data_IF_474130580232
#
_entry.id   IF_474130580232
#
_cell.length_a   1.000
_cell.length_b   1.000
_cell.length_c   1.000
_cell.angle_alpha   90.00
_cell.angle_beta   90.00
_cell.angle_gamma   90.00
#
_symmetry.space_group_name_H-M   'P 1'
#
loop_
_entity.id
_entity.type
_entity.pdbx_description
1 polymer ?
#
# COMPACT_ATOMS: atom_id res chain seq x y z
N UNK A 1 -4.04 6.01 -19.33
CA UNK A 1 -3.61 5.24 -17.88
C UNK A 1 -2.47 6.14 -16.72
N UNK A 2 -2.97 5.55 -15.45
CA UNK A 2 -2.03 6.97 -14.63
C UNK A 2 -1.73 6.03 -13.10
N UNK A 3 -0.92 5.81 -12.58
CA UNK A 3 -0.46 5.57 -11.26
C UNK A 3 -0.58 6.57 -10.17
N UNK A 4 -1.30 5.67 -9.22
CA UNK A 4 -1.54 6.42 -7.94
C UNK A 4 -0.20 5.95 -6.87
N UNK A 5 0.15 7.17 -6.09
CA UNK A 5 1.22 6.62 -5.31
C UNK A 5 0.87 7.13 -3.82
N UNK A 6 0.88 6.55 -2.87
CA UNK A 6 0.31 6.82 -1.41
C UNK A 6 1.63 7.06 -0.79
N UNK A 7 1.67 7.93 0.30
CA UNK A 7 3.10 8.54 0.62
C UNK A 7 3.46 7.96 1.75
N UNK A 8 2.39 7.16 2.70
CA UNK A 8 2.57 6.40 3.71
C UNK A 8 3.11 5.66 3.83
N UNK A 9 2.57 4.22 2.97
CA UNK A 9 2.92 3.05 2.94
C UNK A 9 3.52 2.90 1.60
N UNK A 10 4.11 4.17 1.19
CA UNK A 10 4.60 3.83 -0.31
C UNK A 10 4.21 3.02 -1.54
N UNK A 11 3.17 2.58 -1.35
CA UNK A 11 2.34 1.75 -2.46
C UNK A 11 2.19 2.50 -3.89
N UNK A 12 2.19 1.88 -4.61
CA UNK A 12 1.83 2.13 -5.94
C UNK A 12 0.83 0.91 -7.12
N UNK A 13 -0.09 1.80 -7.39
CA UNK A 13 -1.60 1.41 -8.11
C UNK A 13 -1.65 1.96 -9.07
N UNK A 14 -1.83 0.81 -10.52
CA UNK A 14 -1.85 1.29 -11.38
C UNK A 14 -3.00 0.98 -11.96
N UNK A 15 -3.74 2.46 -12.31
CA UNK A 15 -5.16 2.24 -12.88
C UNK A 15 -5.45 3.41 -13.97
N UNK A 16 -6.72 3.52 -14.42
CA UNK A 16 -6.87 4.95 -15.27
C UNK A 16 -7.80 5.98 -14.71
N UNK A 17 -7.87 7.21 -15.66
CA UNK A 17 -8.82 7.78 -15.28
C UNK A 17 -10.56 7.47 -15.15
N UNK A 18 -10.66 7.06 -15.78
CA UNK A 18 -12.06 6.17 -15.92
C UNK A 18 -12.60 5.61 -14.88
N UNK A 19 -12.00 4.72 -14.28
CA UNK A 19 -12.03 3.94 -12.96
C UNK A 19 -12.16 5.02 -11.68
N UNK A 20 -10.98 5.65 -11.74
CA UNK A 20 -10.89 6.60 -10.60
C UNK A 20 -11.92 7.60 -10.62
N UNK A 21 -13.00 8.10 -11.52
CA UNK A 21 -13.71 8.43 -11.85
C UNK A 21 -14.78 8.14 -11.15
N UNK A 22 -15.22 6.79 -11.28
CA UNK A 22 -16.64 6.29 -11.23
C UNK A 22 -16.12 5.44 -9.86
N UNK A 23 -15.05 5.38 -9.05
CA UNK A 23 -15.24 5.00 -7.49
C UNK A 23 -14.83 6.06 -6.78
N UNK A 24 -14.86 7.45 -7.01
CA UNK A 24 -14.38 8.46 -6.10
C UNK A 24 -15.59 9.08 -6.60
N UNK A 25 -15.90 9.41 -7.53
CA UNK A 25 -17.02 10.76 -7.62
C UNK A 25 -16.00 12.03 -8.65
N UNK A 26 -14.88 11.93 -8.70
CA UNK A 26 -14.40 12.68 -8.68
C UNK A 26 -14.25 13.11 -10.11
N UNK A 27 -14.48 14.12 -10.63
CA UNK A 27 -14.41 14.56 -12.39
C UNK A 27 -13.10 14.19 -12.64
N UNK A 28 -13.20 13.67 -14.00
CA UNK A 28 -11.81 13.07 -15.01
C UNK A 28 -11.02 14.20 -15.32
N UNK A 29 -11.50 15.65 -15.26
CA UNK A 29 -10.38 16.81 -15.50
C UNK A 29 -9.83 17.33 -14.35
N UNK A 30 -10.27 17.07 -13.00
CA UNK A 30 -9.76 17.42 -12.04
C UNK A 30 -8.63 15.93 -11.81
N UNK A 31 -9.12 15.22 -11.94
CA UNK A 31 -7.81 13.87 -11.76
C UNK A 31 -6.60 13.96 -12.91
N UNK A 32 -7.36 14.46 -14.32
CA UNK A 32 -5.74 14.61 -14.73
C UNK A 32 -5.50 15.67 -14.79
N UNK A 33 -5.85 17.13 -14.19
CA UNK A 33 -5.12 18.30 -13.35
C UNK A 33 -4.13 18.00 -12.64
N UNK A 34 -4.73 16.86 -11.28
CA UNK A 34 -3.64 16.80 -10.38
C UNK A 34 -2.36 15.35 -10.62
N UNK A 35 -2.65 14.70 -11.73
CA UNK A 35 -1.96 13.60 -12.37
C UNK A 35 -0.77 14.73 -13.18
N UNK A 36 -0.94 15.94 -13.85
CA UNK A 36 -0.13 16.80 -14.46
C UNK A 36 0.55 17.53 -13.71
N UNK A 37 0.23 18.53 -12.67
CA UNK A 37 0.66 19.25 -11.73
C UNK A 37 0.97 18.46 -10.16
N UNK A 38 1.14 17.21 -10.26
CA UNK A 38 1.55 16.39 -9.10
C UNK A 38 0.99 16.97 -7.90
N UNK A 39 -0.39 17.34 -7.46
CA UNK A 39 -1.26 18.14 -6.19
C UNK A 39 -2.19 16.57 -5.42
N UNK A 40 -1.90 16.81 -4.26
CA UNK A 40 -1.73 15.35 -3.19
C UNK A 40 -3.38 15.51 -3.64
N UNK A 41 -4.18 14.34 -3.36
CA UNK A 41 -5.62 14.36 -3.20
C UNK A 41 -5.84 13.76 -1.88
N UNK A 42 -6.39 14.63 -1.07
CA UNK A 42 -6.91 14.31 0.57
C UNK A 42 -7.57 13.29 0.64
N UNK A 43 -8.37 13.64 -0.03
CA UNK A 43 -9.52 12.18 -0.01
C UNK A 43 -8.82 11.07 -0.52
N UNK A 44 -8.05 10.69 -1.54
CA UNK A 44 -7.43 9.53 -1.55
C UNK A 44 -6.39 9.07 -0.80
N UNK A 45 -5.78 10.33 -0.58
CA UNK A 45 -4.26 10.48 0.33
C UNK A 45 -2.88 10.00 -0.82
N UNK A 46 -3.56 10.72 -1.66
CA UNK A 46 -2.51 9.98 -2.79
C UNK A 46 -2.04 11.21 -3.92
N UNK A 47 -1.12 10.95 -4.18
CA UNK A 47 -0.61 11.29 -5.29
C UNK A 47 -0.56 10.68 -7.17
N UNK A 48 -0.77 11.12 -7.96
CA UNK A 48 -1.07 11.07 -9.18
C UNK A 48 -0.13 10.96 -10.23
N UNK A 49 0.20 10.44 -11.40
CA UNK A 49 1.24 10.55 -12.30
C UNK A 49 1.25 9.92 -12.95
N UNK A 50 1.37 10.24 -14.22
CA UNK A 50 1.14 9.62 -15.73
C UNK A 50 2.50 8.17 -16.05
N UNK A 51 3.50 8.55 -15.26
CA UNK A 51 4.48 7.59 -15.39
C UNK A 51 4.64 6.99 -13.95
N UNK A 52 4.86 6.14 -14.20
CA UNK A 52 5.35 5.19 -12.91
C UNK A 52 6.19 6.35 -11.98
N UNK A 53 6.22 6.44 -10.95
CA UNK A 53 6.79 7.31 -9.80
C UNK A 53 8.23 6.47 -9.16
N UNK A 54 9.04 6.62 -9.18
CA UNK A 54 10.69 6.35 -9.00
C UNK A 54 10.87 7.03 -8.14
N UNK A 55 12.64 6.61 -7.67
CA UNK A 55 13.11 7.37 -6.28
C UNK A 55 12.84 8.68 -6.23
N UNK A 56 13.19 9.18 -7.58
CA UNK A 56 12.93 11.10 -7.33
C UNK A 56 11.69 11.34 -7.00
N UNK A 57 10.88 10.92 -8.36
CA UNK A 57 9.67 11.21 -7.95
C UNK A 57 8.77 10.76 -6.71
N UNK A 58 8.99 9.95 -5.62
CA UNK A 58 8.69 9.59 -4.79
C UNK A 58 9.01 10.34 -3.50
N UNK A 59 10.19 10.97 -3.83
CA UNK A 59 11.14 12.35 -2.87
C UNK A 59 10.28 13.26 -2.97
N UNK A 60 10.23 14.25 -4.31
CA UNK A 60 9.27 15.04 -4.82
C UNK A 60 8.08 15.32 -3.87
N UNK A 61 7.17 14.09 -4.23
CA UNK A 61 6.00 13.96 -3.41
C UNK A 61 6.26 13.69 -2.12
N UNK A 62 6.90 13.14 -1.33
CA UNK A 62 6.62 13.25 0.41
C UNK A 62 7.31 14.63 0.60
N UNK A 63 8.04 15.40 0.16
CA UNK A 63 8.33 16.39 0.83
C UNK A 63 7.18 17.65 0.65
N UNK A 64 6.34 17.75 -0.36
CA UNK A 64 4.96 18.27 -0.80
C UNK A 64 4.09 17.45 0.79
N UNK A 65 4.26 16.17 1.17
CA UNK A 65 2.90 16.05 2.78
C UNK A 65 3.37 16.27 3.61
N UNK A 66 2.87 17.53 4.31
CA UNK A 66 3.03 17.72 5.61
C UNK A 66 1.69 17.22 6.55
N UNK A 67 1.58 15.99 6.92
CA UNK A 67 0.51 15.71 8.30
C UNK A 67 0.36 15.93 8.91
N UNK A 68 -0.61 16.45 10.13
CA UNK A 68 -0.62 17.28 10.81
C UNK A 68 -0.03 16.47 12.71
N UNK A 69 -0.48 15.25 12.37
CA UNK A 69 0.17 14.47 13.05
C UNK A 69 1.30 13.46 13.67
N UNK A 70 2.06 13.95 12.63
CA UNK A 70 3.95 13.70 11.91
C UNK A 70 4.09 14.21 12.48
N UNK A 71 4.67 12.74 13.84
CA UNK A 71 5.91 13.28 14.69
C UNK A 71 7.45 12.08 14.85
N UNK A 72 8.45 13.23 14.37
CA UNK A 72 10.02 13.36 13.95
C UNK A 72 10.71 12.39 15.00
N UNK A 73 10.87 11.48 15.42
CA UNK A 73 12.36 11.37 16.16
C UNK A 73 13.30 10.67 15.27
N UNK A 74 14.34 11.40 15.83
CA UNK A 74 15.93 10.75 15.90
C UNK A 74 16.15 9.37 16.19
N UNK A 75 16.95 8.41 15.35
CA UNK A 75 17.14 7.24 15.82
C UNK A 75 18.63 6.92 16.03
N UNK A 76 19.38 6.61 16.93
CA UNK A 76 21.20 6.61 17.07
C UNK A 76 21.06 5.76 16.98
N UNK A 77 20.56 4.40 17.03
CA UNK A 77 20.81 3.16 16.83
C UNK A 77 21.07 2.63 15.14
N UNK A 78 20.09 3.28 14.32
CA UNK A 78 19.75 3.21 12.86
C UNK A 78 20.54 4.56 11.91
N UNK A 79 21.01 5.71 12.75
CA UNK A 79 21.31 7.26 12.26
C UNK A 79 20.23 7.55 11.23
N UNK A 80 18.80 7.29 11.77
CA UNK A 80 17.85 7.52 10.94
C UNK A 80 16.92 8.90 11.56
N UNK A 81 15.99 9.81 10.80
CA UNK A 81 15.27 10.13 11.39
C UNK A 81 13.81 9.59 10.92
N UNK A 82 12.90 9.00 12.17
CA UNK A 82 12.09 7.67 11.75
C UNK A 82 10.88 9.05 12.12
N UNK A 83 9.17 8.83 11.47
CA UNK A 83 7.98 9.58 11.89
C UNK A 83 7.27 8.10 12.40
N UNK A 84 6.31 8.69 13.01
CA UNK A 84 5.07 7.69 14.06
C UNK A 84 4.30 6.90 12.45
N UNK A 85 4.17 8.17 11.64
CA UNK A 85 3.64 7.34 10.68
C UNK A 85 4.41 6.01 9.60
N UNK A 86 5.55 6.00 9.73
CA UNK A 86 6.69 4.95 9.44
C UNK A 86 7.51 5.37 8.24
N UNK A 87 7.47 6.71 7.92
CA UNK A 87 8.20 7.93 7.17
C UNK A 87 9.39 7.58 7.60
N UNK A 88 10.65 7.65 6.75
CA UNK A 88 11.97 7.47 7.19
C UNK A 88 13.02 8.40 6.46
N UNK A 89 13.54 9.69 7.14
CA UNK A 89 14.68 10.53 6.51
C UNK A 89 16.10 10.00 7.08
N UNK A 90 17.05 10.35 6.13
CA UNK A 90 18.31 10.26 6.37
C UNK A 90 18.94 11.96 7.11
N UNK A 91 20.07 11.62 7.92
CA UNK A 91 20.72 13.42 8.88
C UNK A 91 20.37 14.07 7.56
N UNK A 92 20.23 14.15 6.76
CA UNK A 92 20.58 14.91 5.48
C UNK A 92 19.43 15.65 4.54
N UNK A 93 18.15 14.74 5.86
CA UNK A 93 16.79 15.41 5.24
C UNK A 93 16.21 14.44 3.98
N UNK A 94 17.09 13.68 3.43
CA UNK A 94 16.52 12.34 2.29
C UNK A 94 16.09 11.73 2.55
N UNK A 95 14.70 11.50 1.89
CA UNK A 95 13.78 10.54 2.07
C UNK A 95 14.24 9.21 2.11
N UNK A 96 14.01 8.33 2.61
CA UNK A 96 14.52 6.40 2.40
C UNK A 96 13.05 5.87 2.27
N UNK A 97 12.58 5.10 1.17
CA UNK A 97 11.72 4.54 1.58
C UNK A 97 12.11 2.53 1.20
N UNK A 98 11.00 2.11 2.42
CA UNK A 98 11.10 0.72 2.49
C UNK A 98 10.96 -0.10 1.02
N UNK A 99 11.96 -0.96 0.80
CA UNK A 99 11.73 -1.62 -0.61
C UNK A 99 10.63 -3.21 0.09
N UNK A 100 9.73 -3.51 -0.42
CA UNK A 100 8.56 -4.95 -0.37
C UNK A 100 9.11 -5.73 -1.01
N UNK A 101 9.40 -7.27 -1.41
CA UNK A 101 8.19 -8.12 -2.12
C UNK A 101 7.84 -9.40 -1.79
N UNK A 102 6.69 -9.28 -1.04
CA UNK A 102 6.26 -10.53 -0.19
C UNK A 102 5.85 -10.20 1.31
N UNK A 103 5.96 -9.45 1.68
CA UNK A 103 5.59 -8.66 3.37
C UNK A 103 6.56 -8.66 4.13
N UNK A 104 7.55 -8.25 3.48
CA UNK A 104 8.37 -7.47 4.63
C UNK A 104 8.97 -6.62 4.04
N UNK A 105 8.88 -5.03 4.74
CA UNK A 105 9.67 -3.73 4.31
C UNK A 105 11.03 -3.62 4.62
N UNK A 106 11.92 -3.65 4.04
CA UNK A 106 13.09 -3.26 4.26
C UNK A 106 13.69 -1.94 3.76
N UNK A 107 14.15 -1.51 4.50
CA UNK A 107 15.29 -0.40 4.33
C UNK A 107 16.76 -0.48 3.87
N UNK A 108 17.14 0.42 3.03
CA UNK A 108 18.61 -0.34 3.06
C UNK A 108 19.66 0.64 2.92
N UNK A 109 20.13 0.98 4.08
CA UNK A 109 21.23 2.65 4.40
C UNK A 109 22.29 1.70 5.26
N UNK A 110 23.55 2.73 4.73
CA UNK A 110 24.73 2.20 4.76
C UNK A 110 25.51 1.08 4.87
N UNK A 111 24.98 0.48 3.80
CA UNK A 111 25.17 -0.99 2.87
C UNK A 111 24.22 -1.97 4.27
N UNK A 112 23.55 -1.75 4.81
CA UNK A 112 22.62 -2.86 5.32
C UNK A 112 21.24 -2.63 5.52
N UNK A 113 20.65 -3.62 5.42
CA UNK A 113 18.89 -3.85 5.17
C UNK A 113 18.60 -4.32 6.74
N UNK A 114 17.86 -3.22 7.20
CA UNK A 114 16.68 -3.11 8.17
C UNK A 114 15.51 -3.33 7.85
N UNK A 115 14.65 -4.07 9.04
CA UNK A 115 12.80 -4.02 8.60
C UNK A 115 12.45 -2.77 9.23
N UNK A 116 11.82 -2.16 8.50
CA UNK A 116 11.20 -0.59 8.50
C UNK A 116 10.25 -0.36 9.69
N UNK A 117 9.32 -1.47 9.86
CA UNK A 117 8.84 -1.77 11.21
C UNK A 117 9.48 -1.38 12.78
N UNK A 118 10.28 -2.09 12.83
CA UNK A 118 11.20 -2.44 13.79
C UNK A 118 11.72 -1.64 13.65
N UNK A 119 12.59 -0.54 12.76
CA UNK A 119 13.09 0.60 13.38
C UNK A 119 12.18 1.69 13.59
N UNK A 120 10.79 1.42 13.48
CA UNK A 120 10.26 2.49 14.17
C UNK A 120 9.31 2.29 15.22
N UNK A 121 9.26 0.85 15.42
CA UNK A 121 8.56 0.50 16.79
C UNK A 121 9.76 0.34 17.83
N UNK A 122 10.92 0.21 17.51
CA UNK A 122 12.61 -0.04 18.35
C UNK A 122 12.25 2.09 18.84
N UNK A 123 12.11 2.94 17.58
CA UNK A 123 12.09 4.56 17.83
C UNK A 123 11.57 4.99 18.34
N UNK A 124 9.81 4.55 18.73
CA UNK A 124 8.78 5.38 19.54
C UNK A 124 8.28 4.56 20.28
N UNK A 125 8.36 3.07 20.77
CA UNK A 125 8.00 1.91 21.55
C UNK A 125 8.93 1.56 22.26
N UNK A 126 10.51 1.36 21.60
CA UNK A 126 11.50 0.38 22.37
C UNK A 126 10.92 -0.86 22.80
N UNK A 127 12.31 -1.30 23.54
CA UNK A 127 12.13 -2.58 24.08
C UNK A 127 11.73 -3.78 23.20
N UNK A 128 12.53 -4.00 21.93
CA UNK A 128 12.16 -5.24 21.52
C UNK A 128 13.12 -5.96 21.62
N UNK A 129 13.13 -7.09 22.08
CA UNK A 129 13.50 -8.15 22.82
C UNK A 129 14.00 -9.20 21.57
N UNK A 130 15.46 -10.20 22.17
CA UNK A 130 16.08 -10.75 20.85
C UNK A 130 15.06 -11.80 20.18
N UNK A 131 15.19 -11.80 19.33
CA UNK A 131 14.62 -13.12 18.53
C UNK A 131 12.88 -12.14 17.94
N UNK A 132 12.79 -11.41 18.52
CA UNK A 132 11.48 -10.80 18.46
C UNK A 132 11.45 -9.89 16.75
N UNK A 133 10.30 -9.44 16.50
CA UNK A 133 10.09 -8.42 15.61
C UNK A 133 9.03 -7.60 15.42
N UNK A 134 8.96 -6.36 15.10
CA UNK A 134 7.69 -5.70 15.07
C UNK A 134 6.73 -6.32 14.08
N UNK A 135 5.86 -6.55 14.14
CA UNK A 135 4.68 -6.45 13.12
C UNK A 135 3.40 -5.65 12.76
N UNK A 136 2.59 -5.66 12.37
CA UNK A 136 1.50 -4.76 12.20
C UNK A 136 0.39 -5.24 12.46
N UNK A 137 -0.86 -5.25 13.13
CA UNK A 137 -2.03 -5.62 13.99
C UNK A 137 -2.98 -5.59 12.57
N UNK A 138 -3.02 -4.77 11.80
CA UNK A 138 -3.90 -4.57 10.83
C UNK A 138 -3.54 -6.50 9.82
N UNK A 139 -2.73 -6.73 9.83
CA UNK A 139 -1.55 -7.59 9.18
C UNK A 139 -1.31 -7.13 7.42
N UNK A 140 -1.35 -5.47 7.54
CA UNK A 140 -0.87 -4.87 6.32
C UNK A 140 0.77 -4.42 6.71
N UNK A 141 1.54 -5.30 6.14
CA UNK A 141 3.04 -5.13 5.93
C UNK A 141 3.48 -3.63 5.37
N UNK A 142 2.93 -2.85 5.09
CA UNK A 142 2.89 -1.73 4.29
C UNK A 142 2.34 -0.41 5.47
N UNK A 143 1.82 -0.91 5.81
CA UNK A 143 1.00 0.16 7.46
C UNK A 143 2.06 -0.23 8.64
N UNK A 144 2.68 0.93 8.03
CA UNK A 144 4.22 0.92 9.40
C UNK A 144 3.64 1.67 10.95
N UNK A 145 2.73 2.75 10.63
CA UNK A 145 2.41 3.32 11.68
C UNK A 145 2.57 2.86 12.72
N UNK A 146 3.06 3.58 14.04
CA UNK A 146 4.05 3.27 15.50
C UNK A 146 2.72 2.33 16.30
N UNK A 147 1.46 3.11 16.26
CA UNK A 147 0.49 2.37 17.08
C UNK A 147 0.09 0.73 16.89
N UNK A 148 0.23 0.78 15.24
CA UNK A 148 0.08 -0.43 14.75
C UNK A 148 0.74 -1.18 14.48
N UNK A 149 1.74 -1.05 15.17
CA UNK A 149 2.85 -1.70 15.27
C UNK A 149 2.79 -2.87 16.85
N UNK A 150 3.36 -3.85 17.09
CA UNK A 150 3.22 -5.08 18.31
C UNK A 150 4.78 -6.05 17.87
N UNK A 151 5.48 -6.19 19.09
CA UNK A 151 6.84 -6.94 19.25
C UNK A 151 6.19 -8.83 19.28
N UNK A 152 6.60 -9.25 18.16
CA UNK A 152 6.36 -10.67 18.11
C UNK A 152 7.58 -11.45 17.31
N UNK A 153 7.08 -12.91 17.64
CA UNK A 153 7.87 -14.06 16.49
C UNK A 153 7.00 -14.34 15.40
N UNK A 154 8.10 -14.69 14.17
CA UNK A 154 7.39 -15.09 13.04
C UNK A 154 6.19 -15.95 13.03
N UNK A 155 6.37 -16.90 14.07
CA UNK A 155 5.67 -18.22 14.54
C UNK A 155 4.14 -17.83 14.94
N UNK A 156 4.41 -17.07 16.36
CA UNK A 156 3.26 -16.45 16.95
C UNK A 156 2.56 -15.39 15.82
N UNK A 157 2.94 -14.70 15.11
CA UNK A 157 2.33 -13.85 14.29
C UNK A 157 1.85 -14.14 12.94
N UNK A 158 2.12 -15.55 12.10
CA UNK A 158 1.68 -16.35 11.65
C UNK A 158 0.39 -16.76 12.40
N UNK A 159 0.43 -17.12 13.14
CA UNK A 159 -1.19 -17.41 13.84
C UNK A 159 -2.26 -16.68 14.22
N UNK A 160 -1.77 -15.27 14.57
CA UNK A 160 -2.07 -13.91 14.70
C UNK A 160 -3.19 -14.10 13.60
N UNK A 161 -2.56 -13.57 12.86
CA UNK A 161 -2.66 -13.37 11.27
C UNK A 161 -3.91 -14.86 11.14
N UNK A 162 -5.05 -14.60 11.19
CA UNK A 162 -5.99 -15.47 10.66
C UNK A 162 -6.29 -15.75 9.23
N UNK A 163 -5.26 -16.59 8.84
CA UNK A 163 -6.00 -17.43 7.50
C UNK A 163 -6.91 -17.99 7.69
N UNK A 164 -7.55 -16.29 7.18
CA UNK A 164 -8.98 -17.29 6.39
C UNK A 164 -8.66 -17.63 5.27
N UNK A 165 -8.32 -18.80 5.18
CA UNK A 165 -7.97 -19.45 4.09
C UNK A 165 -9.95 -19.95 3.43
N UNK A 166 -10.54 -19.30 4.16
CA UNK A 166 -12.04 -19.25 3.17
C UNK A 166 -11.94 -18.56 1.65
N UNK A 167 -12.52 -19.46 1.00
CA UNK A 167 -12.66 -18.21 -0.21
C UNK A 167 -13.54 -17.10 0.04
N UNK A 168 -12.54 -16.25 -0.96
CA UNK A 168 -12.91 -14.99 -1.01
C UNK A 168 -13.77 -14.47 -2.16
N UNK A 169 -14.84 -14.32 -2.71
CA UNK A 169 -15.42 -13.89 -3.38
C UNK A 169 -15.31 -12.73 -4.01
N UNK A 170 -14.87 -12.28 -5.47
CA UNK A 170 -14.90 -11.38 -6.24
C UNK A 170 -15.78 -10.95 -7.86
N UNK A 171 -15.81 -9.57 -7.60
CA UNK A 171 -16.36 -9.90 -9.16
C UNK A 171 -15.37 -9.34 -10.15
N UNK A 172 -15.86 -9.10 -11.77
CA UNK A 172 -15.36 -9.10 -12.50
C UNK A 172 -16.20 -7.92 -13.22
N UNK A 173 -15.24 -6.54 -12.89
CA UNK A 173 -16.35 -5.22 -13.24
C UNK A 173 -15.88 -4.18 -14.35
N UNK A 174 -16.55 -4.50 -15.48
CA UNK A 174 -16.39 -3.58 -16.12
C UNK A 174 -15.85 -1.79 -16.03
N UNK A 175 -15.63 -1.10 -16.95
CA UNK A 175 -15.15 0.33 -16.86
C UNK A 175 -16.18 1.39 -16.66
N UNK A 176 -17.28 0.90 -16.89
CA UNK A 176 -18.58 1.72 -15.90
C UNK A 176 -18.30 1.51 -14.17
N UNK A 177 -17.88 0.11 -13.92
CA UNK A 177 -18.15 -0.07 -12.51
C UNK A 177 -19.21 -1.00 -11.92
N UNK A 178 -19.45 -1.28 -13.21
CA UNK A 178 -20.58 -2.52 -13.57
C UNK A 178 -20.38 -3.74 -13.06
N UNK A 179 -21.05 -5.29 -12.36
CA UNK A 179 -20.47 -6.26 -12.33
C UNK A 179 -20.91 -6.71 -13.49
N UNK A 180 -20.03 -7.68 -14.32
CA UNK A 180 -20.05 -8.38 -15.26
C UNK A 180 -20.47 -9.50 -14.86
N UNK A 181 -19.60 -10.07 -13.55
CA UNK A 181 -19.60 -11.65 -13.72
C UNK A 181 -19.12 -11.23 -11.76
N UNK A 182 -19.91 -12.54 -11.28
CA UNK A 182 -19.77 -12.39 -10.02
C UNK A 182 -19.22 -14.09 -9.55
N UNK A 183 -17.98 -14.06 -8.84
CA UNK A 183 -17.30 -15.64 -8.76
C UNK A 183 -17.60 -15.58 -7.10
N UNK A 184 -17.80 -16.88 -6.58
CA UNK A 184 -17.80 -17.62 -4.92
C UNK A 184 -16.25 -17.18 -4.76
N UNK A 185 -15.17 -17.94 -5.93
CA UNK A 185 -13.50 -17.60 -5.89
C UNK A 185 -12.59 -17.52 -6.58
N UNK A 186 -11.80 -17.29 -6.75
CA UNK A 186 -10.84 -17.47 -7.61
C UNK A 186 -10.49 -18.69 -8.54
N UNK A 187 -10.87 -19.65 -7.58
CA UNK A 187 -10.88 -21.47 -8.03
C UNK A 187 -12.08 -21.52 -9.28
N UNK A 188 -13.18 -20.96 -9.03
CA UNK A 188 -14.10 -21.01 -10.01
C UNK A 188 -14.22 -19.89 -11.05
N UNK A 189 -13.45 -18.69 -10.80
CA UNK A 189 -13.07 -18.08 -11.88
C UNK A 189 -12.03 -18.63 -12.80
N UNK A 190 -11.30 -19.10 -12.10
CA UNK A 190 -10.19 -19.74 -13.02
C UNK A 190 -10.88 -21.02 -13.85
N UNK A 191 -12.07 -21.46 -13.40
CA UNK A 191 -12.98 -22.66 -14.18
C UNK A 191 -13.77 -21.88 -15.66
N UNK A 192 -14.25 -20.65 -14.87
CA UNK A 192 -15.19 -20.50 -15.95
C UNK A 192 -14.02 -19.47 -17.17
N UNK A 193 -13.47 -18.99 -16.64
CA UNK A 193 -12.38 -17.99 -17.43
C UNK A 193 -11.25 -18.18 -17.94
N UNK A 194 -10.98 -19.77 -17.64
CA UNK A 194 -9.62 -20.13 -18.20
C UNK A 194 -8.02 -19.74 -17.85
N UNK A 195 -8.08 -18.66 -16.70
CA UNK A 195 -7.30 -18.05 -16.23
C UNK A 195 -6.84 -18.58 -14.82
N UNK A 196 -5.51 -18.71 -14.70
CA UNK A 196 -4.49 -19.04 -13.64
C UNK A 196 -5.18 -18.45 -12.03
N UNK A 197 -5.74 -18.71 -11.49
CA UNK A 197 -6.20 -18.52 -10.05
C UNK A 197 -5.62 -17.19 -9.48
N UNK A 198 -4.41 -17.82 -9.21
CA UNK A 198 -3.09 -16.84 -8.70
C UNK A 198 -3.02 -15.30 -9.70
N UNK A 199 -2.64 -15.43 -10.62
CA UNK A 199 -3.13 -14.38 -11.55
C UNK A 199 -4.42 -13.23 -11.33
N UNK A 200 -5.49 -14.42 -11.43
CA UNK A 200 -6.76 -13.27 -10.90
C UNK A 200 -6.37 -12.97 -9.40
N UNK A 201 -5.84 -13.59 -8.07
CA UNK A 201 -5.78 -13.29 -6.85
C UNK A 201 -4.82 -11.75 -7.25
N UNK A 202 -4.00 -12.07 -8.17
CA UNK A 202 -2.91 -10.73 -8.15
C UNK A 202 -3.19 -9.78 -8.77
N UNK A 203 -4.43 -9.92 -9.81
CA UNK A 203 -5.03 -8.90 -10.33
C UNK A 203 -6.05 -7.92 -9.38
N UNK A 204 -7.42 -8.83 -8.47
CA UNK A 204 -7.40 -8.52 -7.18
C UNK A 204 -6.62 -7.67 -6.11
N UNK A 205 -5.41 -8.06 -6.14
CA UNK A 205 -4.74 -7.33 -4.94
C UNK A 205 -3.85 -6.12 -5.17
N UNK A 206 -3.81 -6.02 -7.17
CA UNK A 206 -2.91 -4.74 -7.83
C UNK A 206 -4.08 -3.92 -8.30
N UNK A 207 -5.27 -4.34 -8.34
CA UNK A 207 -6.12 -3.21 -8.89
C UNK A 207 -6.16 -2.78 -10.03
N UNK A 208 -5.90 -3.67 -10.84
CA UNK A 208 -5.24 -3.43 -12.45
C UNK A 208 -6.12 -3.59 -13.43
N UNK A 209 -6.62 -2.99 -14.07
CA UNK A 209 -7.46 -2.91 -15.31
C UNK A 209 -7.00 -3.25 -16.42
N UNK A 210 -7.59 -3.91 -17.19
CA UNK A 210 -6.79 -4.79 -18.40
C UNK A 210 -8.03 -5.18 -19.32
N UNK A 211 -8.12 -4.34 -20.26
CA UNK A 211 -8.77 -4.32 -22.05
C UNK A 211 -10.41 -3.43 -21.00
N UNK A 212 -10.43 -2.78 -20.15
CA UNK A 212 -11.50 -2.18 -19.73
C UNK A 212 -12.37 -2.73 -18.60
N UNK A 213 -11.66 -4.02 -18.00
CA UNK A 213 -12.42 -4.97 -16.96
C UNK A 213 -11.54 -4.67 -16.07
N UNK A 214 -11.58 -5.25 -14.87
CA UNK A 214 -11.10 -5.58 -13.43
C UNK A 214 -11.45 -6.45 -12.95
N UNK A 215 -10.73 -7.21 -11.85
CA UNK A 215 -10.55 -8.02 -10.62
C UNK A 215 -10.67 -7.16 -9.44
N UNK A 216 -11.65 -7.55 -8.84
CA UNK A 216 -12.44 -6.68 -7.64
C UNK A 216 -12.47 -7.93 -6.54
N UNK A 217 -11.76 -7.85 -5.34
CA UNK A 217 -12.53 -8.42 -4.07
C UNK A 217 -14.45 -8.26 -4.11
N UNK A 218 -15.17 -8.94 -3.65
CA UNK A 218 -16.62 -8.43 -3.34
C UNK A 218 -16.28 -7.90 -1.90
N UNK A 219 -15.63 -8.21 -1.12
CA UNK A 219 -15.80 -6.89 0.19
C UNK A 219 -15.04 -5.47 0.06
N UNK A 220 -14.03 -5.83 -0.85
CA UNK A 220 -13.64 -4.25 -1.16
C UNK A 220 -14.97 -3.12 -1.90
N UNK A 221 -15.00 -4.24 -3.14
CA UNK A 221 -16.13 -3.54 -3.76
C UNK A 221 -17.32 -3.24 -3.15
N UNK A 222 -18.15 -3.94 -2.11
CA UNK A 222 -19.44 -3.06 -1.29
C UNK A 222 -18.01 -1.67 -0.21
N UNK A 223 -17.21 -2.09 0.19
CA UNK A 223 -16.51 -0.69 0.57
C UNK A 223 -16.78 0.85 0.10
N UNK A 224 -16.58 0.40 -1.39
CA UNK A 224 -16.20 1.27 -1.98
C UNK A 224 -17.45 2.12 -2.50
N UNK A 225 -18.49 0.95 -2.75
CA UNK A 225 -19.74 1.87 -3.12
C UNK A 225 -20.83 1.52 -1.97
N UNK A 226 -20.41 1.87 -0.59
CA UNK A 226 -21.46 2.39 -0.10
C UNK A 226 -21.15 3.32 0.83
#
# INVERSE_FOLDING_TARGET
>A
MVYMYEPFTHTVTKTDLSHLHNVTGIPRNTLWYQSKHGIYNDKLKCFFSDTLPRFKKKQEFNEKVVADDEIWKYSEKYDLYVSNLGRMKTPNGKYKFGNGCKGVITVIYKNSKYRAADIVYETFIGGLKTGYHAYPRDSRYNNLVADNLFPSTIAKYRLYRRNTGRSKPLYLVDSNNEIVEEFASTVEAQSVLFVDRRHIARRCNSRCVSDGLMYVWADEYEELNA
#
